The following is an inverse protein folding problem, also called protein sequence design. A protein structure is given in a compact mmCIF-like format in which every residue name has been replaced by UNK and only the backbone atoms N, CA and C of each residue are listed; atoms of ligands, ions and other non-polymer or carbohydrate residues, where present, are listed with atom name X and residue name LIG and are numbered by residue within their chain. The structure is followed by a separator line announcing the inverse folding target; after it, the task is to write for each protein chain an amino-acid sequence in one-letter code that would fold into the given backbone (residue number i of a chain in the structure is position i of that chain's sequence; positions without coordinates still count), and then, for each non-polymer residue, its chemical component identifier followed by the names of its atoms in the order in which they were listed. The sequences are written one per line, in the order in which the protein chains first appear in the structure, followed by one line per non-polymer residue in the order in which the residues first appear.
data_IF_639888999010
#
_entry.id   IF_639888999010
#
_cell.length_a   1.000
_cell.length_b   1.000
_cell.length_c   1.000
_cell.angle_alpha   90.00
_cell.angle_beta   90.00
_cell.angle_gamma   90.00
#
_symmetry.space_group_name_H-M   'P 1'
#
loop_
_entity.id
_entity.type
_entity.pdbx_description
1 polymer ?
#
# COMPACT_ATOMS: atom_id res chain seq x y z
N UNK A 1 -25.51 -12.64 4.09
CA UNK A 1 -24.05 -12.84 4.46
C UNK A 1 -23.08 -11.93 4.69
N UNK A 2 -22.55 -11.55 5.85
CA UNK A 2 -21.28 -10.14 5.52
C UNK A 2 -20.12 -11.09 4.47
N UNK A 3 -19.44 -10.49 3.80
CA UNK A 3 -18.65 -11.27 3.07
C UNK A 3 -17.43 -10.71 4.23
N UNK A 4 -16.04 -12.18 4.34
CA UNK A 4 -15.17 -11.79 5.01
C UNK A 4 -13.88 -11.15 4.88
N UNK A 5 -13.81 -11.06 3.15
CA UNK A 5 -12.61 -10.26 3.13
C UNK A 5 -13.17 -9.15 1.90
N UNK A 6 -12.68 -7.96 1.98
CA UNK A 6 -13.04 -7.18 0.71
C UNK A 6 -11.69 -6.81 0.37
N UNK A 7 -11.44 -6.81 -0.45
CA UNK A 7 -9.99 -6.64 -1.61
C UNK A 7 -10.07 -5.79 -2.15
N UNK A 8 -9.52 -4.60 -2.31
CA UNK A 8 -9.34 -3.49 -2.88
C UNK A 8 -7.87 -3.47 -3.70
N UNK A 9 -8.05 -3.25 -5.32
CA UNK A 9 -6.79 -2.89 -5.94
C UNK A 9 -6.84 -1.63 -6.54
N UNK A 10 -5.95 -0.77 -6.20
CA UNK A 10 -6.70 0.69 -6.86
C UNK A 10 -5.41 0.78 -8.42
N UNK A 11 -5.68 1.42 -9.58
CA UNK A 11 -5.43 1.42 -10.87
C UNK A 11 -5.39 2.42 -11.65
N UNK A 12 -4.12 2.93 -12.58
CA UNK A 12 -3.83 3.96 -13.44
C UNK A 12 -3.17 3.84 -14.21
N UNK A 13 -4.25 3.48 -15.85
CA UNK A 13 -2.57 3.03 -16.66
C UNK A 13 -2.08 1.88 -16.77
N UNK A 14 -2.70 0.62 -15.80
CA UNK A 14 -1.86 -0.29 -16.05
C UNK A 14 -2.31 -1.45 -16.93
N UNK A 15 -2.30 -1.32 -17.95
CA UNK A 15 -2.58 -2.40 -19.11
C UNK A 15 -1.14 -3.76 -18.83
N UNK A 16 0.00 -3.10 -18.34
CA UNK A 16 0.81 -4.20 -18.30
C UNK A 16 0.86 -5.09 -17.16
N UNK A 17 0.31 -4.85 -15.89
CA UNK A 17 0.30 -5.55 -14.61
C UNK A 17 -0.76 -5.88 -14.20
N UNK A 18 -2.01 -5.26 -14.53
CA UNK A 18 -3.21 -5.52 -13.45
C UNK A 18 -3.67 -6.74 -13.66
N UNK A 19 -3.47 -7.99 -14.72
CA UNK A 19 -4.05 -8.81 -15.44
C UNK A 19 -3.31 -9.67 -13.92
N UNK A 20 -1.99 -9.67 -14.06
CA UNK A 20 -1.54 -10.48 -12.81
C UNK A 20 -1.73 -10.32 -11.24
N UNK A 21 -2.19 -8.88 -11.39
CA UNK A 21 -2.95 -8.67 -9.45
C UNK A 21 -4.08 -9.34 -9.68
N UNK A 22 -4.90 -9.26 -10.61
CA UNK A 22 -6.36 -9.90 -10.48
C UNK A 22 -6.22 -11.37 -10.57
N UNK A 23 -5.25 -11.83 -11.15
CA UNK A 23 -5.21 -13.39 -11.30
C UNK A 23 -4.43 -13.97 -9.80
N UNK A 24 -3.96 -13.30 -9.44
CA UNK A 24 -3.58 -13.59 -7.59
C UNK A 24 -4.67 -13.31 -6.93
N UNK A 25 -5.66 -12.92 -7.09
CA UNK A 25 -6.85 -13.27 -6.21
C UNK A 25 -7.90 -14.05 -6.89
N UNK A 26 -8.15 -14.06 -8.01
CA UNK A 26 -8.44 -15.28 -8.78
C UNK A 26 -8.40 -16.87 -8.25
N UNK A 27 -6.75 -17.35 -7.90
CA UNK A 27 -6.00 -18.53 -7.50
C UNK A 27 -6.47 -18.22 -6.44
N UNK A 28 -6.22 -17.19 -5.11
CA UNK A 28 -6.54 -17.59 -3.94
C UNK A 28 -7.22 -18.95 -3.80
N UNK A 29 -7.08 -19.80 -2.55
CA UNK A 29 -7.76 -20.85 -1.91
C UNK A 29 -9.33 -20.26 -0.78
N UNK A 30 -8.65 -19.48 -0.10
CA UNK A 30 -10.34 -18.86 0.11
C UNK A 30 -11.29 -18.05 -0.40
N UNK A 31 -12.21 -18.45 -0.52
CA UNK A 31 -13.52 -17.81 -1.34
C UNK A 31 -14.44 -17.09 -0.88
N UNK A 32 -14.71 -16.64 0.36
CA UNK A 32 -15.53 -15.23 0.52
C UNK A 32 -14.54 -14.20 0.47
N UNK A 33 -14.96 -13.83 -0.38
CA UNK A 33 -13.48 -12.30 -1.05
C UNK A 33 -15.01 -11.73 -1.91
N UNK A 34 -14.78 -10.36 -1.60
CA UNK A 34 -15.41 -9.37 -2.02
C UNK A 34 -14.34 -8.49 -3.03
N UNK A 35 -14.15 -8.68 -4.07
CA UNK A 35 -13.21 -7.98 -4.96
C UNK A 35 -13.22 -6.74 -5.39
N UNK A 36 -12.92 -4.96 -5.11
CA UNK A 36 -13.43 -3.80 -5.12
C UNK A 36 -12.13 -3.50 -6.18
N UNK A 37 -12.35 -2.79 -7.68
CA UNK A 37 -11.38 -2.40 -8.50
C UNK A 37 -11.78 -0.93 -8.96
N UNK A 38 -11.10 -0.09 -8.15
CA UNK A 38 -10.84 1.75 -8.38
C UNK A 38 -9.71 1.92 -9.33
N UNK A 39 -10.36 2.41 -10.43
CA UNK A 39 -9.45 2.66 -11.56
C UNK A 39 -9.61 4.93 -11.77
N UNK A 40 -8.31 5.32 -11.46
CA UNK A 40 -8.02 6.53 -12.02
C UNK A 40 -8.09 7.19 -12.70
N UNK A 41 -9.20 6.76 -14.15
CA UNK A 41 -9.76 7.38 -15.13
C UNK A 41 -8.03 6.85 -16.24
N UNK A 42 -8.32 5.92 -16.67
CA UNK A 42 -7.15 5.21 -17.63
C UNK A 42 -7.88 5.60 -18.56
N UNK A 43 -6.33 5.62 -19.20
CA UNK A 43 -6.72 5.72 -21.17
C UNK A 43 -6.07 5.09 -21.67
N UNK A 44 -5.48 3.72 -21.23
CA UNK A 44 -4.79 2.43 -22.04
C UNK A 44 -5.70 1.49 -21.91
N UNK A 45 -5.43 -0.07 -22.06
CA UNK A 45 -6.28 -1.02 -21.94
C UNK A 45 -6.77 -1.19 -20.56
N UNK A 46 -6.03 -1.21 -19.30
CA UNK A 46 -6.93 -1.12 -18.23
C UNK A 46 -7.90 -1.46 -17.84
N UNK A 47 -9.07 -0.77 -18.70
CA UNK A 47 -10.32 -0.45 -18.55
C UNK A 47 -11.08 -1.96 -19.34
N UNK A 48 -10.73 -2.58 -20.47
CA UNK A 48 -10.59 -3.65 -21.17
C UNK A 48 -10.20 -4.43 -20.15
N UNK A 49 -9.04 -4.72 -19.73
CA UNK A 49 -8.63 -6.25 -18.51
C UNK A 49 -9.47 -6.04 -17.94
N UNK A 50 -9.99 -5.06 -16.51
CA UNK A 50 -11.24 -5.17 -15.69
C UNK A 50 -12.48 -5.87 -16.41
N UNK A 51 -12.85 -5.28 -17.40
CA UNK A 51 -13.92 -6.00 -18.39
C UNK A 51 -14.04 -7.41 -18.65
N UNK A 52 -13.20 -8.01 -18.90
CA UNK A 52 -12.76 -9.07 -19.10
C UNK A 52 -12.46 -10.00 -17.85
N UNK A 53 -12.57 -9.22 -17.29
CA UNK A 53 -12.41 -10.12 -15.46
C UNK A 53 -13.81 -9.49 -14.74
N UNK A 54 -15.02 -9.02 -15.22
CA UNK A 54 -16.03 -9.22 -14.88
C UNK A 54 -16.51 -10.26 -13.68
N UNK A 55 -15.97 -11.85 -13.92
CA UNK A 55 -16.15 -12.59 -12.85
C UNK A 55 -15.71 -12.72 -12.07
N UNK A 56 -14.81 -12.29 -11.53
CA UNK A 56 -14.23 -11.99 -10.13
C UNK A 56 -14.48 -10.48 -9.90
N UNK A 57 -14.61 -9.34 -10.21
CA UNK A 57 -14.42 -8.09 -10.23
C UNK A 57 -16.01 -7.82 -9.76
N UNK A 58 -16.63 -7.66 -8.61
CA UNK A 58 -17.36 -7.78 -7.42
C UNK A 58 -18.36 -6.22 -7.76
N UNK A 59 -17.27 -5.29 -7.59
CA UNK A 59 -17.41 -4.01 -7.34
C UNK A 59 -16.53 -3.26 -8.44
N UNK A 60 -16.90 -2.08 -9.50
CA UNK A 60 -15.73 -1.46 -9.94
C UNK A 60 -16.26 0.02 -10.14
N UNK A 61 -15.26 0.97 -10.17
CA UNK A 61 -15.47 2.28 -10.35
C UNK A 61 -14.60 2.53 -11.33
N UNK A 62 -14.88 3.63 -12.04
CA UNK A 62 -13.61 4.36 -13.04
C UNK A 62 -14.00 6.08 -12.54
N UNK A 63 -12.56 6.64 -12.60
CA UNK A 63 -13.31 7.93 -12.80
C UNK A 63 -11.70 8.90 -12.34
N UNK A 64 -11.25 9.87 -12.96
CA UNK A 64 -10.59 11.08 -12.77
C UNK A 64 -10.15 11.33 -10.83
N UNK A 65 -9.38 10.57 -10.59
CA UNK A 65 -9.32 11.05 -9.09
C UNK A 65 -8.07 12.67 -8.94
N UNK A 66 -7.91 12.46 -7.72
CA UNK A 66 -6.80 13.12 -7.04
C UNK A 66 -5.53 12.67 -6.33
N UNK A 67 -5.43 11.40 -6.42
CA UNK A 67 -5.11 10.36 -6.37
C UNK A 67 -4.49 9.06 -5.84
N UNK A 68 -3.65 8.40 -5.61
CA UNK A 68 -4.09 6.94 -4.93
C UNK A 68 -4.61 7.13 -3.88
N UNK A 69 -4.12 7.15 -2.55
CA UNK A 69 -5.29 7.33 -1.57
C UNK A 69 -6.33 8.05 -1.55
N UNK A 70 -7.10 8.72 -2.37
CA UNK A 70 -8.30 8.90 -3.16
C UNK A 70 -9.13 7.70 -3.56
N UNK A 71 -8.39 6.67 -4.32
CA UNK A 71 -8.76 5.78 -4.60
C UNK A 71 -8.63 5.08 -3.80
N UNK A 72 -7.96 4.71 -3.28
CA UNK A 72 -8.11 3.50 -1.60
C UNK A 72 -9.01 3.91 -0.99
N UNK A 73 -9.44 5.23 -0.58
CA UNK A 73 -10.58 5.75 0.12
C UNK A 73 -11.68 5.32 -0.37
N UNK A 74 -11.82 5.70 -1.60
CA UNK A 74 -13.24 5.58 -2.55
C UNK A 74 -13.48 3.84 -2.45
N UNK A 75 -12.30 2.75 -2.63
CA UNK A 75 -11.98 1.27 -2.66
C UNK A 75 -12.86 1.25 -0.95
N UNK A 76 -12.30 1.84 0.48
CA UNK A 76 -12.88 1.54 1.28
C UNK A 76 -14.24 1.88 1.95
N UNK A 77 -14.52 2.91 1.16
CA UNK A 77 -16.23 3.25 1.56
C UNK A 77 -16.98 2.23 0.50
N UNK A 78 -16.89 1.82 -0.30
CA UNK A 78 -17.27 0.51 -0.75
C UNK A 78 -17.39 -0.85 -0.22
N UNK A 79 -16.16 -1.30 0.27
CA UNK A 79 -15.79 -2.27 1.28
C UNK A 79 -16.82 -2.83 2.47
N UNK A 80 -17.71 -3.90 2.37
CA UNK A 80 -18.38 -4.39 3.18
C UNK A 80 -17.97 -5.64 4.20
N UNK A 81 -16.31 -5.98 3.36
CA UNK A 81 -15.92 -7.21 4.63
C UNK A 81 -15.85 -6.98 5.37
N UNK A 82 -15.10 -8.07 6.85
CA UNK A 82 -14.89 -7.84 7.79
C UNK A 82 -13.34 -7.41 8.06
N UNK A 83 -12.37 -8.12 7.46
CA UNK A 83 -11.43 -7.73 7.05
C UNK A 83 -11.34 -7.14 5.35
N UNK A 84 -9.93 -6.31 5.95
CA UNK A 84 -10.03 -5.57 3.99
C UNK A 84 -8.36 -5.45 3.84
N UNK A 85 -8.10 -5.94 2.73
CA UNK A 85 -6.42 -5.89 2.18
C UNK A 85 -6.59 -4.93 1.20
N UNK A 86 -5.66 -4.16 0.70
CA UNK A 86 -5.25 -3.41 -0.36
C UNK A 86 -4.20 -3.78 -1.06
N UNK A 87 -4.32 -3.89 -2.67
CA UNK A 87 -2.95 -4.57 -3.39
C UNK A 87 -3.34 -3.25 -4.72
N UNK A 88 -1.88 -2.89 -4.95
CA UNK A 88 -1.91 -2.21 -6.00
C UNK A 88 -1.64 -2.86 -7.59
N UNK A 89 -1.91 -2.25 -8.47
CA UNK A 89 -2.29 -3.08 -9.97
C UNK A 89 -0.72 -3.54 -10.85
N UNK A 90 0.39 -2.99 -9.51
CA UNK A 90 1.48 -4.18 -10.12
C UNK A 90 2.23 -4.91 -9.05
N UNK A 91 1.22 -4.97 -8.08
CA UNK A 91 2.01 -6.47 -7.07
C UNK A 91 0.69 -7.50 -6.87
N UNK A 92 1.10 -8.24 -6.38
CA UNK A 92 0.01 -9.49 -6.32
C UNK A 92 0.54 -10.46 -5.12
N UNK A 93 -0.46 -11.09 -4.66
CA UNK A 93 -0.68 -12.22 -3.69
C UNK A 93 -0.09 -13.30 -3.93
N UNK A 94 0.30 -14.05 -2.35
CA UNK A 94 0.77 -15.33 -2.83
C UNK A 94 -0.41 -15.92 -2.87
N UNK A 95 -0.44 -17.64 -3.25
CA UNK A 95 -1.52 -18.51 -3.40
C UNK A 95 -2.16 -18.29 -2.03
N UNK A 96 -1.80 -18.60 -0.99
CA UNK A 96 -2.67 -18.85 0.09
C UNK A 96 -2.69 -18.05 0.82
N UNK A 97 -2.48 -16.68 0.70
CA UNK A 97 -2.47 -15.54 1.58
C UNK A 97 -3.87 -15.29 2.31
N UNK A 98 -5.36 -15.50 1.66
CA UNK A 98 -6.35 -15.33 2.42
C UNK A 98 -6.43 -16.29 3.33
N UNK A 99 -6.45 -17.49 2.61
CA UNK A 99 -6.33 -18.81 3.79
C UNK A 99 -5.54 -18.21 4.85
N UNK A 100 -4.28 -18.07 4.84
CA UNK A 100 -3.59 -17.74 5.93
C UNK A 100 -4.12 -17.17 7.28
N UNK A 101 -4.50 -15.34 6.32
CA UNK A 101 -5.23 -14.76 7.24
C UNK A 101 -6.23 -14.95 7.60
N UNK A 102 -7.16 -15.47 7.35
CA UNK A 102 -8.44 -16.25 7.56
C UNK A 102 -8.11 -16.96 9.07
N UNK A 103 -7.29 -18.16 9.17
CA UNK A 103 -7.19 -18.87 9.57
C UNK A 103 -6.96 -18.50 11.06
N UNK A 104 -5.76 -17.02 11.32
CA UNK A 104 -5.67 -16.32 12.21
C UNK A 104 -6.97 -15.64 12.52
N UNK A 105 -6.99 -14.70 11.87
CA UNK A 105 -8.67 -13.42 11.86
C UNK A 105 -9.89 -14.22 12.19
N UNK A 106 -10.16 -15.53 11.94
CA UNK A 106 -11.64 -15.61 12.60
C UNK A 106 -11.28 -15.68 13.96
N UNK A 107 -10.73 -15.89 15.33
CA UNK A 107 -10.22 -15.94 16.25
C UNK A 107 -10.10 -14.21 16.86
N UNK A 108 -9.86 -13.33 15.72
CA UNK A 108 -9.78 -12.22 16.15
C UNK A 108 -11.23 -11.14 16.21
N UNK A 109 -11.29 -10.26 17.36
CA UNK A 109 -12.54 -9.34 16.43
C UNK A 109 -12.00 -7.84 16.15
N UNK A 110 -10.79 -7.55 16.23
CA UNK A 110 -10.44 -6.36 15.16
C UNK A 110 -8.71 -6.31 15.24
N UNK A 111 -8.10 -5.74 14.09
CA UNK A 111 -6.42 -5.69 14.55
C UNK A 111 -5.86 -5.41 13.30
N UNK A 112 -4.88 -5.59 13.37
CA UNK A 112 -3.84 -5.78 11.57
C UNK A 112 -3.36 -6.70 11.98
N UNK A 113 -3.20 -7.89 10.62
CA UNK A 113 -2.01 -8.52 10.44
C UNK A 113 -1.14 -8.34 9.42
N UNK A 114 -0.34 -8.37 9.25
CA UNK A 114 0.78 -8.51 8.36
C UNK A 114 2.30 -9.13 8.17
N UNK A 115 3.07 -9.43 6.83
CA UNK A 115 4.05 -10.69 7.51
C UNK A 115 4.78 -10.04 5.88
N UNK A 116 5.76 -11.10 5.65
CA UNK A 116 7.08 -10.38 4.69
C UNK A 116 6.33 -10.12 3.46
N UNK A 117 6.90 -9.53 2.67
CA UNK A 117 7.01 -9.22 1.67
C UNK A 117 7.84 -9.60 0.84
N UNK A 118 7.56 -9.98 -0.74
CA UNK A 118 9.09 -10.37 -1.58
C UNK A 118 9.01 -9.34 -3.08
N UNK A 119 10.37 -8.87 -2.78
CA UNK A 119 10.68 -7.50 -3.55
C UNK A 119 10.91 -7.81 -5.19
N UNK A 120 10.29 -7.43 -6.08
CA UNK A 120 11.12 -7.94 -7.49
C UNK A 120 11.36 -6.18 -8.24
N UNK A 121 12.39 -6.66 -8.59
CA UNK A 121 12.81 -5.74 -9.88
C UNK A 121 12.91 -6.23 -11.14
N UNK A 122 11.62 -5.66 -11.95
CA UNK A 122 11.27 -6.19 -12.95
C UNK A 122 10.65 -7.95 -12.86
N UNK A 123 11.35 -8.48 -13.62
CA UNK A 123 10.67 -10.24 -13.29
C UNK A 123 12.06 -10.91 -12.36
N UNK A 124 12.83 -10.33 -11.53
CA UNK A 124 13.67 -10.76 -11.15
C UNK A 124 13.35 -10.61 -9.67
N UNK A 125 13.63 -11.61 -8.65
CA UNK A 125 13.18 -11.62 -7.16
C UNK A 125 14.71 -11.00 -7.06
N UNK A 126 14.56 -9.64 -6.10
CA UNK A 126 15.22 -8.84 -5.31
C UNK A 126 15.64 -9.24 -4.19
N UNK A 127 14.74 -9.23 -3.23
CA UNK A 127 14.61 -10.21 -1.75
C UNK A 127 13.41 -9.80 -0.78
N UNK A 128 13.20 -10.79 -0.21
CA UNK A 128 12.29 -10.87 0.56
C UNK A 128 12.51 -10.20 2.14
N UNK A 129 11.81 -9.46 2.64
CA UNK A 129 11.70 -8.56 3.40
C UNK A 129 10.64 -8.33 4.41
N UNK A 130 10.35 -8.38 5.90
CA UNK A 130 9.14 -7.99 6.22
C UNK A 130 9.63 -6.86 7.63
N UNK A 131 8.84 -5.57 7.89
CA UNK A 131 9.12 -5.23 9.01
C UNK A 131 8.41 -5.52 10.16
N UNK A 132 8.57 -5.87 11.42
CA UNK A 132 8.25 -5.94 12.54
C UNK A 132 7.05 -4.65 13.28
N UNK A 133 6.02 -4.99 13.42
CA UNK A 133 5.29 -3.56 13.93
C UNK A 133 5.82 -2.93 15.56
N UNK A 134 6.76 -3.44 15.97
CA UNK A 134 7.76 -2.69 17.01
C UNK A 134 8.46 -1.47 16.66
N UNK A 135 8.95 -1.60 15.42
CA UNK A 135 9.19 -1.10 14.35
C UNK A 135 8.88 0.15 13.64
N UNK A 136 7.05 0.58 14.10
CA UNK A 136 6.46 1.30 12.72
C UNK A 136 7.06 2.85 13.15
N UNK A 137 7.58 3.13 14.26
CA UNK A 137 7.98 4.54 15.53
C UNK A 137 9.20 4.94 13.96
N UNK A 138 9.95 4.10 13.36
CA UNK A 138 10.95 4.23 12.74
C UNK A 138 10.95 3.84 11.33
N UNK A 139 10.14 2.77 10.97
CA UNK A 139 9.79 2.38 9.62
C UNK A 139 8.64 2.17 9.11
N UNK A 140 8.12 1.71 8.05
CA UNK A 140 7.00 1.67 6.96
C UNK A 140 6.84 0.08 6.91
N UNK A 141 5.80 -0.23 7.52
CA UNK A 141 5.11 -1.63 6.81
C UNK A 141 5.33 -1.64 5.60
N UNK A 142 5.25 -2.90 4.44
CA UNK A 142 4.92 -3.42 3.21
C UNK A 142 3.74 -3.08 3.09
N UNK A 143 2.71 -2.25 2.83
CA UNK A 143 1.07 -1.97 3.25
C UNK A 143 0.74 -3.23 2.28
N UNK A 144 0.84 -3.58 1.22
CA UNK A 144 0.10 -5.27 0.60
C UNK A 144 0.28 -6.39 1.06
N UNK A 145 1.38 -6.60 2.03
CA UNK A 145 0.76 -7.42 3.09
C UNK A 145 0.10 -7.29 4.35
N UNK A 146 -0.49 -5.99 4.53
CA UNK A 146 -1.38 -5.76 5.71
C UNK A 146 -2.90 -6.01 5.45
N UNK A 147 -3.44 -6.83 6.04
CA UNK A 147 -5.07 -7.16 6.45
C UNK A 147 -5.68 -6.44 7.57
N UNK A 148 -6.27 -5.69 7.30
CA UNK A 148 -7.04 -4.51 8.68
C UNK A 148 -8.30 -4.77 8.91
N UNK A 149 -8.90 -5.05 10.05
CA UNK A 149 -10.29 -5.44 10.32
C UNK A 149 -10.92 -3.80 9.78
N UNK A 150 -12.45 -4.09 9.21
CA UNK A 150 -12.93 -3.10 8.59
C UNK A 150 -13.44 -1.80 9.85
N UNK A 151 -13.32 -2.11 11.39
CA UNK A 151 -13.95 -1.41 11.95
C UNK A 151 -12.95 -0.89 12.67
N UNK A 152 -11.75 -0.71 12.46
CA UNK A 152 -10.30 0.38 12.43
C UNK A 152 -10.44 1.67 11.61
N UNK A 153 -11.06 1.73 10.67
CA UNK A 153 -10.95 2.39 9.63
C UNK A 153 -12.52 3.09 10.26
N UNK A 154 -13.47 2.67 10.37
CA UNK A 154 -14.32 3.39 11.25
C UNK A 154 -13.68 4.02 12.30
N UNK A 155 -13.33 3.67 13.39
CA UNK A 155 -13.24 3.97 14.67
C UNK A 155 -11.62 5.36 14.28
N UNK A 156 -11.12 4.78 13.58
CA UNK A 156 -10.09 5.63 13.96
C UNK A 156 -9.40 6.62 13.11
N UNK A 157 -10.29 6.34 11.18
CA UNK A 157 -10.11 7.12 9.94
C UNK A 157 -9.77 6.03 8.90
N UNK A 158 -9.53 6.67 8.33
CA UNK A 158 -9.18 6.63 6.66
C UNK A 158 -7.56 7.24 6.11
N UNK A 159 -7.24 6.81 5.33
CA UNK A 159 -6.00 7.39 4.76
C UNK A 159 -5.61 8.52 4.39
N UNK A 160 -4.76 9.74 5.02
CA UNK A 160 -4.78 11.11 5.34
C UNK A 160 -4.44 11.48 3.82
N UNK A 161 -4.96 12.01 2.82
CA UNK A 161 -4.48 12.58 1.61
C UNK A 161 -3.55 13.73 1.58
N UNK A 162 -3.47 14.33 2.81
CA UNK A 162 -2.36 15.22 2.82
C UNK A 162 -1.22 15.10 2.67
N UNK A 163 -1.04 13.38 2.93
CA UNK A 163 0.23 12.74 2.48
C UNK A 163 0.29 12.05 1.25
N UNK A 164 1.30 12.09 0.27
CA UNK A 164 1.33 12.01 -1.24
C UNK A 164 1.96 10.24 -1.49
N UNK A 165 2.59 9.91 -0.54
CA UNK A 165 3.39 8.15 -0.50
C UNK A 165 3.03 7.92 0.18
N UNK A 166 3.49 8.26 2.00
CA UNK A 166 3.60 7.61 3.23
C UNK A 166 2.16 7.73 4.10
N UNK A 167 0.64 7.75 3.41
CA UNK A 167 -0.46 8.01 4.09
C UNK A 167 -0.64 6.44 4.35
N UNK A 168 -0.30 5.28 4.25
CA UNK A 168 -0.29 3.44 4.53
C UNK A 168 1.00 4.26 5.71
N UNK A 169 1.97 4.12 5.72
CA UNK A 169 2.61 4.94 7.16
C UNK A 169 1.74 5.47 7.96
N UNK A 170 1.42 6.28 7.52
CA UNK A 170 0.63 6.90 8.73
C UNK A 170 -0.29 6.50 9.39
N UNK A 171 -1.61 5.68 8.44
CA UNK A 171 -2.32 4.94 9.04
C UNK A 171 -2.17 4.06 9.74
N UNK A 172 -0.92 3.00 9.82
CA UNK A 172 -0.50 1.78 10.16
C UNK A 172 0.24 2.83 12.05
N UNK A 173 1.27 3.40 11.62
CA UNK A 173 1.35 4.49 12.48
C UNK A 173 0.44 5.08 13.75
N UNK A 174 -0.66 5.50 13.03
CA UNK A 174 -1.99 6.03 13.59
C UNK A 174 -2.61 4.67 14.67
N UNK A 175 -2.48 3.54 14.37
CA UNK A 175 -3.37 2.52 14.60
C UNK A 175 -2.52 1.71 15.42
N UNK A 176 -1.16 1.86 15.97
CA UNK A 176 -0.26 1.36 16.31
C UNK A 176 0.22 2.22 17.69
N UNK A 177 0.01 3.51 17.73
CA UNK A 177 0.00 4.40 18.58
C UNK A 177 -1.13 4.76 19.42
N UNK A 178 -2.15 4.45 19.05
CA UNK A 178 -3.67 3.68 19.31
C UNK A 178 -3.99 2.66 20.32
N UNK A 179 -2.76 1.99 20.14
CA UNK A 179 -2.83 0.40 21.01
C UNK A 179 -3.53 -0.35 20.06
N UNK A 180 -3.47 -0.10 19.14
CA UNK A 180 -4.40 -1.45 18.19
C UNK A 180 -3.69 -2.91 18.63
N UNK A 181 -4.13 -3.93 18.17
CA UNK A 181 -3.47 -4.86 18.30
C UNK A 181 -2.73 -5.07 16.64
N UNK A 182 -1.42 -5.43 16.39
CA UNK A 182 -0.85 -6.34 15.52
C UNK A 182 -0.12 -7.44 15.29
N UNK A 183 -0.30 -8.48 14.50
CA UNK A 183 -0.02 -9.72 14.08
C UNK A 183 0.94 -9.85 13.60
N UNK A 184 2.23 -10.28 13.26
CA UNK A 184 2.98 -10.56 12.30
C UNK A 184 3.24 -11.62 12.12
N UNK A 185 3.81 -11.97 10.46
CA UNK A 185 3.75 -13.27 10.07
C UNK A 185 5.08 -13.43 9.88
N UNK A 186 5.91 -14.48 10.09
CA UNK A 186 6.82 -15.02 9.05
C UNK A 186 6.50 -15.62 8.10
N UNK A 187 6.01 -15.31 7.24
CA UNK A 187 4.64 -15.94 5.91
C UNK A 187 4.94 -14.67 5.35
N UNK A 188 5.57 -15.30 3.53
CA UNK A 188 5.50 -14.21 2.68
C UNK A 188 3.69 -13.99 2.56
N UNK A 189 3.39 -13.14 2.36
CA UNK A 189 2.14 -12.77 2.08
C UNK A 189 1.34 -11.95 0.89
N UNK A 190 2.67 -11.54 0.06
CA UNK A 190 2.57 -10.61 -1.33
C UNK A 190 4.09 -10.17 -2.03
N UNK A 191 3.77 -9.93 -3.14
CA UNK A 191 4.67 -9.44 -4.06
C UNK A 191 4.93 -8.03 -4.29
N UNK A 192 5.81 -7.48 -4.47
CA UNK A 192 6.16 -6.17 -4.33
C UNK A 192 7.14 -5.53 -5.65
N UNK A 193 6.33 -5.04 -6.68
CA UNK A 193 7.30 -4.51 -7.97
C UNK A 193 8.48 -3.16 -7.40
N UNK A 194 9.46 -3.09 -7.16
CA UNK A 194 10.13 -1.75 -7.14
C UNK A 194 10.39 -1.23 -8.40
N UNK A 195 10.15 -0.03 -8.67
CA UNK A 195 10.45 1.19 -9.42
C UNK A 195 9.27 2.28 -9.73
N UNK A 196 8.03 1.82 -8.80
CA UNK A 196 6.97 2.58 -8.44
C UNK A 196 6.80 4.09 -8.28
N UNK A 197 6.05 5.08 -7.99
CA UNK A 197 6.12 6.34 -7.10
C UNK A 197 6.94 6.21 -5.98
N UNK A 198 6.55 5.00 -4.91
CA UNK A 198 7.20 4.70 -3.59
C UNK A 198 8.62 4.33 -3.89
N UNK A 199 9.42 4.13 -5.00
CA UNK A 199 10.67 4.33 -4.64
C UNK A 199 11.87 5.44 -4.64
N UNK A 200 11.01 6.57 -4.74
CA UNK A 200 11.31 7.93 -5.14
C UNK A 200 12.09 8.62 -3.70
N UNK A 201 12.90 9.75 -3.97
CA UNK A 201 13.46 10.43 -2.92
C UNK A 201 12.30 10.97 -2.02
N UNK A 202 11.14 11.18 -2.21
CA UNK A 202 10.54 11.84 -1.69
C UNK A 202 9.55 11.12 -0.51
N UNK A 203 9.58 9.50 -0.73
CA UNK A 203 9.06 8.47 0.44
C UNK A 203 9.81 9.32 2.15
N UNK A 204 11.03 9.59 1.62
CA UNK A 204 11.44 9.71 2.89
C UNK A 204 11.36 11.04 3.65
N UNK A 205 11.05 12.08 2.62
CA UNK A 205 10.41 13.15 2.97
C UNK A 205 9.36 13.10 3.73
N UNK A 206 8.41 12.52 2.91
CA UNK A 206 7.22 12.25 3.50
C UNK A 206 6.51 11.23 4.68
N UNK A 207 7.47 10.29 5.00
CA UNK A 207 7.92 9.66 6.04
C UNK A 207 8.21 10.24 6.75
N UNK A 208 9.22 11.43 7.26
CA UNK A 208 9.60 12.31 8.01
C UNK A 208 8.36 13.13 8.22
N UNK A 209 7.68 13.23 7.16
CA UNK A 209 6.74 14.15 7.52
C UNK A 209 5.47 13.78 8.41
N UNK A 210 5.13 12.78 8.61
CA UNK A 210 4.06 11.62 8.89
C UNK A 210 4.79 11.30 10.44
N UNK A 211 6.19 11.11 10.96
CA UNK A 211 7.12 11.31 11.69
C UNK A 211 6.56 12.28 13.00
N UNK A 212 7.03 13.45 12.37
CA UNK A 212 6.65 14.58 12.60
C UNK A 212 5.09 15.30 12.92
N UNK A 213 4.14 14.66 12.33
CA UNK A 213 2.89 14.79 12.57
C UNK A 213 1.84 13.97 13.84
N UNK A 214 3.06 12.74 14.19
CA UNK A 214 2.85 11.93 15.58
C UNK A 214 3.91 12.36 16.78
N UNK A 215 4.44 13.62 16.64
CA UNK A 215 5.20 14.05 17.36
C UNK A 215 6.11 13.15 18.10
N UNK A 216 6.73 12.49 16.63
CA UNK A 216 7.86 11.41 17.18
C UNK A 216 9.40 12.10 17.01
N UNK A 217 9.53 13.27 16.04
CA UNK A 217 10.78 13.94 15.70
C UNK A 217 10.76 15.81 16.36
N UNK A 218 11.97 15.80 16.74
CA UNK A 218 11.60 17.34 17.53
C UNK A 218 11.83 18.25 16.31
N UNK A 219 11.65 19.20 16.94
CA UNK A 219 11.88 20.64 15.73
C UNK A 219 13.22 20.69 15.09
N UNK A 220 14.07 20.57 15.70
CA UNK A 220 15.56 20.44 15.56
C UNK A 220 16.08 19.43 14.23
N UNK A 221 15.51 18.25 14.91
CA UNK A 221 15.75 17.28 13.76
C UNK A 221 14.99 17.21 13.01
N UNK A 222 13.70 17.59 12.48
CA UNK A 222 13.16 18.04 11.29
C UNK A 222 13.83 18.95 10.59
N UNK A 223 14.07 19.94 10.80
CA UNK A 223 14.82 21.52 10.36
C UNK A 223 16.22 20.67 9.76
N UNK A 224 17.15 19.90 10.42
CA UNK A 224 17.85 19.54 10.25
C UNK A 224 18.28 18.91 8.96
N UNK A 225 17.19 17.94 9.24
CA UNK A 225 17.07 16.98 7.76
C UNK A 225 16.90 17.35 6.52
N UNK A 226 15.80 18.70 6.40
CA UNK A 226 15.48 19.32 5.88
C UNK A 226 16.49 20.23 4.97
N UNK A 227 17.27 20.79 5.72
CA UNK A 227 18.57 21.71 5.36
C UNK A 227 19.73 20.53 4.71
N UNK A 228 19.77 19.26 5.29
CA UNK A 228 20.89 18.35 4.46
C UNK A 228 20.28 17.85 3.33
N UNK A 229 19.00 17.99 3.18
CA UNK A 229 18.66 17.31 1.73
C UNK A 229 18.30 18.35 1.15
N UNK A 230 18.10 19.74 1.40
CA UNK A 230 17.87 20.41 0.32
C UNK A 230 19.70 21.30 0.07
N UNK A 231 20.44 21.36 0.67
CA UNK A 231 22.10 20.93 0.76
C UNK A 231 22.34 20.14 -0.51
N UNK A 232 21.74 19.00 -0.17
CA UNK A 232 22.06 17.64 -1.48
C UNK A 232 21.45 17.68 -2.28
N UNK A 233 20.41 18.00 -2.31
CA UNK A 233 19.80 18.64 -3.96
C UNK A 233 20.40 20.10 -4.76
N UNK A 234 20.73 20.68 -3.88
CA UNK A 234 21.79 21.93 -4.32
C UNK A 234 23.13 21.10 -5.20
N UNK A 235 23.73 20.48 -4.35
CA UNK A 235 24.99 20.10 -4.65
C UNK A 235 25.02 18.97 -5.74
N UNK A 236 23.40 18.25 -6.01
CA UNK A 236 23.68 16.94 -7.06
C UNK A 236 23.08 17.97 -8.37
N UNK A 237 22.38 19.16 -8.51
CA UNK A 237 21.99 19.96 -9.34
C UNK A 237 22.93 20.82 -10.05
N UNK A 238 24.18 21.05 -9.07
CA UNK A 238 25.61 21.51 -9.72
C UNK A 238 26.37 20.45 -10.39
N UNK A 239 26.58 19.46 -9.65
CA UNK A 239 27.27 18.53 -10.29
C UNK A 239 26.78 17.62 -11.22
N UNK A 240 25.66 17.59 -12.05
CA UNK A 240 24.94 16.64 -13.28
C UNK A 240 24.98 17.78 -14.00
N UNK A 241 24.80 18.89 -13.87
CA UNK A 241 25.07 20.38 -14.89
C UNK A 241 26.11 20.59 -15.51
N UNK A 242 27.45 19.90 -14.35
CA UNK A 242 29.13 20.01 -15.27
C UNK A 242 29.13 19.41 -16.15
N UNK A 243 28.79 17.80 -15.84
CA UNK A 243 28.87 17.07 -16.42
C UNK A 243 28.49 16.90 -17.99
N UNK A 244 26.93 17.85 -18.13
CA UNK A 244 26.75 18.16 -19.33
C UNK A 244 27.34 19.26 -20.39
N UNK A 245 28.26 19.83 -20.43
CA UNK A 245 28.86 21.20 -20.67
C UNK A 245 30.41 20.80 -20.61
N UNK A 246 30.95 19.54 -20.87
CA UNK A 246 32.20 19.20 -21.18
C UNK A 246 32.12 18.61 -23.05
N UNK A 247 32.17 19.34 -23.20
CA UNK A 247 32.69 19.00 -25.02
C UNK A 247 32.95 17.54 -25.63
#
# INVERSE_FOLDING_TARGET
MSTYFSIITVCLNSEKTLARTIDSIRNQTFRDVEYIVIDGGSTDSTLSIINDNKDIVNIFHSGKDHGIYYAMNKGLSLATGKWIGIINSDDWYEPHTFQTIFDLSKNMNEGVIHGLCRYYKGEKEDKVMGIHHNNLREMAICHPTCFISNSLYQKYGNFNTNFTIAADYDLLLRFYLKGVDFLFLEKILANFTLGGFSSSEFVRIDALNVRRNHNLVSSKTYIAFYLYHSAYRLIHFFTFNKLKTIP
#
